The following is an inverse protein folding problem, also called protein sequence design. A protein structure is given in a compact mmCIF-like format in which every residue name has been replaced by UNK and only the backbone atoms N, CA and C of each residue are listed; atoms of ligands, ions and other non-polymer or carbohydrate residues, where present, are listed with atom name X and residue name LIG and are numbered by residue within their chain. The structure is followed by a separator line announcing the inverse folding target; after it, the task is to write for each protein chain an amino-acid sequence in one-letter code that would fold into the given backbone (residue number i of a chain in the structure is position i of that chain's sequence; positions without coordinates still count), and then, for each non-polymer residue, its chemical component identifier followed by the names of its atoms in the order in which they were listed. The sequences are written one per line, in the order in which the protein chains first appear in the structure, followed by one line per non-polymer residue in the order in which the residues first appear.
data_IF_260762532775
#
_entry.id   IF_260762532775
#
_cell.length_a   1.000
_cell.length_b   1.000
_cell.length_c   1.000
_cell.angle_alpha   90.00
_cell.angle_beta   90.00
_cell.angle_gamma   90.00
#
_symmetry.space_group_name_H-M   'P 1'
#
loop_
_entity.id
_entity.type
_entity.pdbx_description
1 polymer ?
#
# COMPACT_ATOMS: atom_id res chain seq x y z
N UNK A 1 6.00 -6.67 32.46
CA UNK A 1 6.45 -5.47 32.37
C UNK A 1 5.20 -4.64 31.67
N UNK A 2 5.86 -4.75 29.71
CA UNK A 2 4.97 -4.31 29.42
C UNK A 2 3.93 -4.50 28.47
N UNK A 3 3.76 -5.88 28.86
CA UNK A 3 2.46 -7.02 28.37
C UNK A 3 1.13 -6.08 29.22
N UNK A 4 1.27 -5.78 30.34
CA UNK A 4 0.42 -5.38 31.58
C UNK A 4 0.41 -4.08 30.97
N UNK A 5 0.96 -2.99 30.31
CA UNK A 5 0.63 -2.14 29.92
C UNK A 5 -0.57 -1.90 28.93
N UNK A 6 -0.15 -2.75 28.16
CA UNK A 6 -0.89 -3.18 26.78
C UNK A 6 -2.32 -3.70 27.21
N UNK A 7 -2.32 -4.64 28.03
CA UNK A 7 -3.43 -5.14 28.91
C UNK A 7 -4.64 -4.34 29.19
N UNK A 8 -3.71 -2.92 30.31
CA UNK A 8 -4.15 -1.62 31.10
C UNK A 8 -5.06 -0.81 30.15
N UNK A 9 -4.33 -0.65 28.41
CA UNK A 9 -4.56 0.30 27.77
C UNK A 9 -6.18 -0.26 27.38
N UNK A 10 -5.87 -1.77 26.68
CA UNK A 10 -7.38 -2.40 26.07
C UNK A 10 -8.83 -2.67 26.93
N UNK A 11 -8.35 -2.39 28.71
CA UNK A 11 -9.05 -2.27 29.85
C UNK A 11 -9.53 -0.95 29.57
N UNK A 12 -8.56 0.14 29.25
CA UNK A 12 -9.17 1.79 29.74
C UNK A 12 -10.08 1.96 28.18
N UNK A 13 -9.83 1.54 27.06
CA UNK A 13 -10.22 1.59 25.79
C UNK A 13 -11.89 1.15 25.89
N UNK A 14 -11.63 -0.07 26.69
CA UNK A 14 -13.49 -0.61 27.09
C UNK A 14 -14.30 0.25 28.05
N UNK A 15 -13.18 1.03 28.98
CA UNK A 15 -14.14 1.62 30.08
C UNK A 15 -14.13 2.81 29.53
N UNK A 16 -13.64 3.37 28.56
CA UNK A 16 -14.36 4.63 27.87
C UNK A 16 -15.25 4.95 26.91
N UNK A 17 -15.46 3.53 26.71
CA UNK A 17 -16.90 2.96 25.41
C UNK A 17 -18.29 3.37 26.55
N UNK A 18 -17.54 2.89 27.85
CA UNK A 18 -19.22 2.37 29.01
C UNK A 18 -19.37 3.69 29.46
N UNK A 19 -18.70 4.92 29.49
CA UNK A 19 -18.72 6.07 30.30
C UNK A 19 -18.65 7.71 29.43
N UNK A 20 -18.65 6.87 27.78
CA UNK A 20 -19.18 7.90 26.65
C UNK A 20 -17.78 9.40 26.50
N UNK A 21 -16.68 8.80 27.03
CA UNK A 21 -15.44 10.04 27.43
C UNK A 21 -15.50 9.78 26.49
N UNK A 22 -15.84 9.46 24.47
CA UNK A 22 -14.86 9.45 23.23
C UNK A 22 -13.52 10.03 22.77
N UNK A 23 -13.31 11.27 23.93
CA UNK A 23 -11.87 11.84 23.75
C UNK A 23 -10.87 11.35 23.82
N UNK A 24 -10.91 10.40 24.89
CA UNK A 24 -9.81 9.96 25.42
C UNK A 24 -9.06 8.44 24.55
N UNK A 25 -10.44 8.12 23.56
CA UNK A 25 -9.95 6.90 22.94
C UNK A 25 -9.04 6.96 22.18
N UNK A 26 -9.18 8.17 21.11
CA UNK A 26 -7.28 8.51 20.58
C UNK A 26 -6.42 8.37 20.82
N UNK A 27 -5.94 9.14 22.53
CA UNK A 27 -4.61 8.96 22.59
C UNK A 27 -4.64 7.40 23.33
N UNK A 28 -5.55 6.92 23.51
CA UNK A 28 -5.62 5.45 24.33
C UNK A 28 -4.64 4.26 22.62
N UNK A 29 -5.57 4.72 21.86
CA UNK A 29 -5.23 3.70 20.72
C UNK A 29 -4.27 3.89 19.53
N UNK A 30 -3.54 5.72 20.13
CA UNK A 30 -2.44 5.80 19.18
C UNK A 30 -0.93 5.31 20.37
N UNK A 31 -1.23 5.06 21.66
CA UNK A 31 -0.12 4.45 22.54
C UNK A 31 -0.22 2.79 21.95
N UNK A 32 -1.27 1.85 21.68
CA UNK A 32 -1.36 0.86 21.80
C UNK A 32 -0.37 0.77 20.08
N UNK A 33 -0.89 1.46 18.85
CA UNK A 33 -0.13 1.61 17.93
C UNK A 33 1.28 1.78 17.82
N UNK A 34 1.88 2.46 19.04
CA UNK A 34 3.39 2.87 19.46
C UNK A 34 4.03 1.36 20.00
N UNK A 35 2.99 1.35 20.76
CA UNK A 35 3.58 -0.51 21.07
C UNK A 35 3.25 -1.66 20.16
N UNK A 36 2.69 -1.79 19.52
CA UNK A 36 2.43 -2.47 18.26
C UNK A 36 3.39 -2.66 17.23
N UNK A 37 4.03 -1.05 16.88
CA UNK A 37 5.52 -0.91 16.28
C UNK A 37 6.79 -1.18 16.62
N UNK A 38 6.64 -0.95 18.55
CA UNK A 38 7.60 -1.31 19.14
C UNK A 38 7.95 -2.66 19.31
N UNK A 39 6.94 -3.56 19.88
CA UNK A 39 7.33 -4.66 20.01
C UNK A 39 5.74 -5.51 19.73
N UNK A 40 5.39 -6.14 18.74
CA UNK A 40 4.07 -6.92 17.85
C UNK A 40 3.28 -7.93 18.66
N UNK A 41 4.91 -8.70 19.11
CA UNK A 41 4.10 -9.43 20.28
C UNK A 41 3.81 -9.74 21.75
N UNK A 42 3.58 -8.37 22.22
CA UNK A 42 2.85 -7.50 23.11
C UNK A 42 1.28 -7.54 23.04
N UNK A 43 1.00 -8.15 21.81
CA UNK A 43 -0.45 -8.24 21.59
C UNK A 43 -1.21 -9.81 21.20
N UNK A 44 -1.82 -9.90 21.55
CA UNK A 44 -3.06 -11.45 21.96
C UNK A 44 -4.42 -11.28 20.68
N UNK A 45 -4.47 -12.36 20.56
CA UNK A 45 -5.89 -13.01 19.87
C UNK A 45 -6.93 -11.73 20.95
N UNK A 46 -7.09 -12.32 21.90
CA UNK A 46 -7.94 -11.44 22.35
C UNK A 46 -7.91 -9.82 22.05
N UNK A 47 -6.89 -9.15 22.44
CA UNK A 47 -6.72 -7.94 21.77
C UNK A 47 -7.00 -7.50 20.26
N UNK A 48 -6.84 -8.18 19.20
CA UNK A 48 -7.28 -7.63 18.49
C UNK A 48 -8.51 -7.90 17.98
N UNK A 49 -9.60 -9.24 18.76
CA UNK A 49 -11.17 -9.21 18.69
C UNK A 49 -11.34 -8.06 19.68
N UNK A 50 -10.89 -7.36 20.71
CA UNK A 50 -11.77 -6.02 21.58
C UNK A 50 -11.54 -4.94 20.59
N UNK A 51 -10.60 -4.63 19.18
CA UNK A 51 -10.38 -3.59 18.78
C UNK A 51 -10.94 -3.86 17.52
N UNK A 52 -11.50 -4.94 17.08
CA UNK A 52 -12.41 -5.17 15.99
C UNK A 52 -13.29 -4.42 15.23
N UNK A 53 -14.53 -4.01 16.36
CA UNK A 53 -15.13 -3.48 16.27
C UNK A 53 -14.97 -1.98 15.52
N UNK A 54 -13.90 -1.20 15.68
CA UNK A 54 -13.54 0.09 15.28
C UNK A 54 -13.23 0.07 13.73
N UNK A 55 -13.32 -1.18 12.99
CA UNK A 55 -13.33 -1.49 11.30
C UNK A 55 -14.33 -1.25 11.25
N UNK A 56 -15.06 -1.69 11.83
CA UNK A 56 -16.42 -1.55 11.36
C UNK A 56 -17.51 -0.39 11.42
N UNK A 57 -17.42 0.84 12.76
CA UNK A 57 -17.70 1.72 12.63
C UNK A 57 -17.71 2.60 11.61
N UNK A 58 -18.78 3.29 11.44
CA UNK A 58 -18.42 4.43 10.28
C UNK A 58 -17.76 5.79 10.47
N UNK A 59 -16.54 6.05 10.12
CA UNK A 59 -15.79 7.10 10.54
C UNK A 59 -15.90 8.07 10.05
N UNK A 60 -17.06 9.07 10.22
CA UNK A 60 -17.54 10.14 9.70
C UNK A 60 -16.75 11.56 10.46
N UNK A 61 -16.22 11.32 11.46
CA UNK A 61 -15.71 12.12 12.16
C UNK A 61 -14.06 12.27 11.99
N UNK A 62 -13.50 13.20 12.39
CA UNK A 62 -11.60 13.39 12.09
C UNK A 62 -11.09 12.49 12.83
N UNK A 63 -11.76 12.56 13.95
CA UNK A 63 -10.91 11.56 15.50
C UNK A 63 -11.42 10.52 15.20
N UNK A 64 -12.28 9.93 14.39
CA UNK A 64 -13.15 7.86 14.00
C UNK A 64 -12.25 8.02 13.06
N UNK A 65 -11.44 8.71 12.39
CA UNK A 65 -10.64 8.49 11.20
C UNK A 65 -9.72 8.41 11.68
N UNK A 66 -8.73 8.96 12.40
CA UNK A 66 -7.64 8.67 12.97
C UNK A 66 -7.63 7.17 13.95
N UNK A 67 -8.64 6.96 14.72
CA UNK A 67 -9.01 5.76 15.35
C UNK A 67 -8.88 4.63 14.05
N UNK A 68 -9.64 4.38 13.34
CA UNK A 68 -9.45 3.57 12.37
C UNK A 68 -8.30 3.57 11.63
N UNK A 69 -7.54 4.55 11.85
CA UNK A 69 -6.32 5.00 10.52
C UNK A 69 -4.99 3.48 11.94
N UNK A 70 -4.84 4.43 13.10
CA UNK A 70 -4.31 3.04 14.01
C UNK A 70 -4.75 2.28 14.37
N UNK A 71 -6.05 1.88 14.40
CA UNK A 71 -6.74 0.18 14.64
C UNK A 71 -5.89 -0.75 13.12
N UNK A 72 -6.16 -0.21 12.08
CA UNK A 72 -5.55 -0.85 10.63
C UNK A 72 -4.12 -1.33 10.83
N UNK A 73 -3.30 0.45 11.40
CA UNK A 73 -2.07 -0.35 11.38
C UNK A 73 -1.79 -0.73 12.43
N UNK A 74 -2.39 -0.99 13.46
CA UNK A 74 -1.87 -2.17 14.46
C UNK A 74 -2.25 -3.90 14.35
N UNK A 75 -3.10 -3.78 13.02
CA UNK A 75 -3.43 -5.26 12.43
C UNK A 75 -2.77 -5.38 11.73
N UNK A 76 -1.99 -4.73 10.93
CA UNK A 76 -0.84 -4.75 9.78
C UNK A 76 0.64 -5.66 10.92
N UNK A 77 0.76 -4.61 12.19
CA UNK A 77 2.04 -4.79 12.78
C UNK A 77 1.66 -6.19 13.37
N UNK A 78 0.65 -6.34 13.66
CA UNK A 78 0.29 -8.07 15.03
C UNK A 78 -0.06 -9.32 14.70
N UNK A 79 -1.27 -8.95 13.41
CA UNK A 79 -1.66 -10.45 12.81
C UNK A 79 -0.38 -11.39 12.26
N UNK A 80 0.46 -10.48 11.52
CA UNK A 80 1.54 -11.68 11.03
C UNK A 80 2.19 -12.33 11.93
N UNK A 81 2.38 -11.43 13.45
CA UNK A 81 3.25 -11.97 14.42
C UNK A 81 2.71 -12.53 15.25
N UNK A 82 1.20 -13.11 15.35
CA UNK A 82 0.59 -14.46 15.86
C UNK A 82 0.86 -15.47 15.49
N UNK A 83 1.36 -16.14 16.50
CA UNK A 83 1.54 -17.97 16.08
C UNK A 83 0.57 -19.00 15.30
N UNK A 84 -0.33 -18.52 16.13
CA UNK A 84 -1.93 -19.04 15.42
C UNK A 84 -2.54 -17.96 15.62
N UNK A 85 -3.15 -18.00 14.41
CA UNK A 85 -4.83 -16.73 14.43
C UNK A 85 -5.80 -17.49 13.77
N UNK A 86 -7.19 -17.43 14.67
CA UNK A 86 -8.45 -17.75 14.61
C UNK A 86 -8.57 -17.97 12.75
N UNK A 87 -9.16 -18.50 11.85
CA UNK A 87 -9.49 -18.38 10.38
C UNK A 87 -10.65 -17.46 11.02
N UNK A 88 -11.58 -17.59 11.48
CA UNK A 88 -13.17 -16.80 11.24
C UNK A 88 -12.64 -15.66 11.26
N UNK A 89 -11.70 -15.06 12.55
CA UNK A 89 -11.08 -13.86 12.80
C UNK A 89 -10.21 -13.04 11.56
N UNK A 90 -9.01 -14.07 10.62
CA UNK A 90 -8.88 -13.12 9.42
C UNK A 90 -10.08 -13.02 8.04
N UNK A 91 -11.08 -14.08 8.04
CA UNK A 91 -12.10 -14.15 7.62
C UNK A 91 -13.11 -12.77 7.53
N UNK A 92 -12.84 -12.61 8.91
CA UNK A 92 -13.70 -10.78 9.18
C UNK A 92 -13.25 -10.21 9.21
N UNK A 93 -11.80 -9.43 9.17
CA UNK A 93 -10.56 -8.29 9.03
C UNK A 93 -10.47 -8.27 7.42
N UNK A 94 -10.57 -9.72 6.69
CA UNK A 94 -10.51 -8.98 5.37
C UNK A 94 -11.29 -8.34 4.71
N UNK A 95 -13.01 -8.91 5.50
CA UNK A 95 -14.48 -8.70 4.78
C UNK A 95 -14.00 -6.78 5.22
N UNK A 96 -13.93 -6.36 6.17
CA UNK A 96 -14.11 -5.56 6.85
C UNK A 96 -12.86 -4.38 6.12
N UNK A 97 -11.57 -4.87 6.23
CA UNK A 97 -10.71 -3.96 5.13
C UNK A 97 -11.39 -4.06 3.45
N UNK A 98 -11.74 -4.61 2.98
CA UNK A 98 -12.66 -5.14 1.77
C UNK A 98 -13.60 -3.86 1.45
N UNK A 99 -14.66 -3.50 2.80
CA UNK A 99 -15.72 -2.85 3.07
C UNK A 99 -14.61 -0.98 2.98
N UNK A 100 -13.53 -1.14 3.93
CA UNK A 100 -13.01 0.38 3.63
C UNK A 100 -12.75 0.39 2.84
N UNK A 101 -11.86 -0.10 1.73
CA UNK A 101 -11.61 0.15 0.43
C UNK A 101 -12.73 0.73 -0.40
N UNK A 102 -13.97 0.82 0.02
CA UNK A 102 -15.29 0.85 -1.08
C UNK A 102 -15.36 2.40 -0.37
N UNK A 103 -15.56 2.45 0.71
CA UNK A 103 -16.30 3.36 1.59
C UNK A 103 -15.54 4.80 1.87
N UNK A 104 -13.99 4.36 2.68
CA UNK A 104 -13.16 5.24 3.20
C UNK A 104 -12.43 6.28 2.39
N UNK A 105 -11.77 7.51 3.04
CA UNK A 105 -11.41 8.28 2.34
C UNK A 105 -9.65 7.76 1.84
N UNK A 106 -8.72 8.81 1.01
CA UNK A 106 -7.83 8.38 0.61
C UNK A 106 -6.76 8.17 1.74
N UNK A 107 -6.74 8.92 2.62
CA UNK A 107 -5.91 8.64 4.01
C UNK A 107 -6.05 7.43 4.40
N UNK A 108 -6.95 6.60 4.69
CA UNK A 108 -7.39 4.97 5.08
C UNK A 108 -6.83 4.51 4.35
N UNK A 109 -6.84 4.56 2.81
CA UNK A 109 -6.87 3.76 1.92
C UNK A 109 -5.11 3.30 1.75
N UNK A 110 -4.72 4.35 2.24
CA UNK A 110 -3.23 4.00 2.23
C UNK A 110 -2.52 3.43 3.28
N UNK A 111 -3.26 3.35 4.48
CA UNK A 111 -3.40 2.14 5.47
C UNK A 111 -3.38 0.73 5.31
N UNK A 112 -5.17 0.86 4.81
CA UNK A 112 -5.45 -0.70 4.52
C UNK A 112 -5.28 -1.59 3.41
N UNK A 113 -5.03 -0.94 2.44
CA UNK A 113 -4.42 -1.59 1.58
C UNK A 113 -2.89 -2.25 1.86
N UNK A 114 -1.54 -1.95 2.31
CA UNK A 114 -0.98 -2.30 2.68
C UNK A 114 -0.89 -3.64 3.91
N UNK A 115 -2.36 -3.28 4.62
CA UNK A 115 -2.68 -4.17 5.59
C UNK A 115 -3.21 -5.44 5.11
N UNK A 116 -4.35 -5.22 3.50
CA UNK A 116 -4.63 -6.79 3.40
C UNK A 116 -3.92 -7.28 2.31
N UNK A 117 -3.14 -7.15 1.83
CA UNK A 117 -1.77 -7.49 0.72
C UNK A 117 -1.03 -8.34 2.10
N UNK A 118 -0.95 -7.04 2.88
CA UNK A 118 0.12 -8.77 4.13
C UNK A 118 -0.65 -9.81 4.41
N UNK A 119 -2.09 -9.56 4.86
CA UNK A 119 -2.82 -10.59 5.15
C UNK A 119 -3.25 -11.60 4.63
N UNK A 120 -3.73 -10.98 3.31
CA UNK A 120 -3.59 -12.27 2.17
C UNK A 120 -2.54 -12.96 1.58
N UNK A 121 -1.19 -12.50 1.83
CA UNK A 121 0.56 -12.85 1.20
C UNK A 121 0.91 -13.63 2.51
N UNK A 122 0.57 -13.21 3.80
CA UNK A 122 1.63 -14.07 4.96
C UNK A 122 0.11 -14.81 5.20
N UNK A 123 -0.86 -14.78 5.51
CA UNK A 123 -1.82 -15.84 6.36
C UNK A 123 -2.77 -16.29 5.69
N UNK A 124 -3.54 -15.53 4.95
CA UNK A 124 -5.05 -16.36 4.41
C UNK A 124 -4.78 -17.09 3.06
N UNK A 125 -3.62 -16.29 2.50
CA UNK A 125 -3.48 -17.17 0.92
C UNK A 125 -4.99 -16.84 0.11
N UNK A 126 -5.73 -15.70 0.17
CA UNK A 126 -7.00 -15.40 -0.45
C UNK A 126 -6.96 -14.28 -1.46
N UNK A 127 -5.87 -14.96 -2.38
CA UNK A 127 -5.23 -13.84 -3.37
C UNK A 127 -6.77 -13.53 -4.39
N UNK A 128 -7.68 -14.75 -4.40
CA UNK A 128 -8.94 -13.46 -5.05
C UNK A 128 -9.32 -12.29 -4.85
N UNK A 129 -9.15 -12.12 -3.40
CA UNK A 129 -9.72 -10.61 -3.32
C UNK A 129 -9.11 -9.89 -4.03
N UNK A 130 -7.47 -9.81 -3.80
CA UNK A 130 -6.74 -8.59 -4.15
C UNK A 130 -6.31 -8.59 -5.68
N UNK A 131 -6.92 -9.59 -6.51
CA UNK A 131 -6.89 -9.81 -8.06
C UNK A 131 -8.35 -9.29 -8.52
N UNK A 132 -9.68 -9.65 -7.61
CA UNK A 132 -10.81 -8.86 -7.90
C UNK A 132 -10.71 -7.14 -7.57
N UNK A 133 -9.82 -6.74 -6.93
CA UNK A 133 -9.90 -5.33 -7.16
C UNK A 133 -9.39 -4.79 -8.04
N UNK A 134 -8.19 -5.45 -7.98
CA UNK A 134 -7.05 -5.09 -9.39
C UNK A 134 -7.86 -4.90 -10.26
N UNK A 135 -8.29 -6.21 -10.95
CA UNK A 135 -8.91 -6.35 -12.02
C UNK A 135 -10.25 -4.84 -12.45
N UNK A 136 -11.16 -4.99 -11.26
CA UNK A 136 -12.30 -3.93 -11.31
C UNK A 136 -11.58 -2.53 -11.29
N UNK A 137 -10.44 -2.24 -11.31
CA UNK A 137 -9.95 -0.72 -11.36
C UNK A 137 -9.53 -0.78 -12.26
N UNK A 138 -8.67 -1.29 -13.06
CA UNK A 138 -8.33 -1.37 -14.52
C UNK A 138 -9.14 -1.94 -15.85
N UNK A 139 -9.89 -2.89 -15.14
CA UNK A 139 -10.93 -2.86 -16.79
C UNK A 139 -11.72 -1.54 -16.80
N UNK A 140 -12.28 -0.92 -15.67
CA UNK A 140 -12.75 0.18 -15.25
C UNK A 140 -11.94 1.49 -16.12
N UNK A 141 -10.85 1.70 -15.39
CA UNK A 141 -9.89 2.39 -16.20
C UNK A 141 -9.88 2.21 -17.66
N UNK A 142 -9.09 1.12 -17.90
CA UNK A 142 -9.17 1.15 -18.98
C UNK A 142 -10.05 1.63 -20.52
N UNK A 143 -11.41 0.72 -19.54
CA UNK A 143 -12.78 1.33 -20.70
C UNK A 143 -13.10 2.85 -20.93
N UNK A 144 -13.08 3.63 -19.55
CA UNK A 144 -12.87 4.94 -19.39
C UNK A 144 -11.65 5.79 -20.24
N UNK A 145 -10.31 5.28 -20.33
CA UNK A 145 -9.48 5.38 -20.75
C UNK A 145 -9.43 5.75 -22.52
N UNK A 146 -10.30 4.22 -23.08
CA UNK A 146 -10.89 3.87 -24.24
C UNK A 146 -12.34 4.82 -25.08
N UNK A 147 -13.00 5.43 -24.11
CA UNK A 147 -14.25 6.08 -23.85
C UNK A 147 -13.40 7.63 -23.91
N UNK A 148 -12.60 8.27 -23.63
CA UNK A 148 -12.02 9.31 -23.66
C UNK A 148 -11.42 9.62 -25.37
N UNK A 149 -10.87 8.45 -25.81
CA UNK A 149 -10.14 8.82 -27.09
C UNK A 149 -11.31 8.43 -28.03
N UNK A 150 -12.51 8.60 -27.71
CA UNK A 150 -13.86 8.17 -28.25
C UNK A 150 -14.07 10.00 -28.07
N UNK A 151 -13.87 10.48 -27.59
CA UNK A 151 -14.89 11.81 -27.08
C UNK A 151 -16.17 11.66 -25.97
N UNK A 152 -15.86 10.53 -25.29
CA UNK A 152 -16.97 10.18 -24.51
C UNK A 152 -16.79 11.16 -23.40
N UNK A 153 -17.99 11.83 -22.57
CA UNK A 153 -17.36 12.19 -21.07
C UNK A 153 -16.76 11.80 -20.20
N UNK A 154 -16.02 12.47 -19.38
CA UNK A 154 -15.72 11.68 -17.98
C UNK A 154 -16.48 11.26 -17.29
N UNK A 155 -16.11 10.28 -16.07
CA UNK A 155 -17.34 9.82 -15.84
C UNK A 155 -16.60 10.61 -14.31
N UNK A 156 -17.57 10.34 -13.04
CA UNK A 156 -17.46 11.08 -11.92
C UNK A 156 -16.13 11.46 -11.31
N UNK A 157 -15.30 12.45 -11.27
CA UNK A 157 -13.63 12.57 -10.89
C UNK A 157 -13.60 11.67 -9.78
N UNK A 158 -14.34 11.48 -8.41
CA UNK A 158 -14.12 10.98 -7.29
C UNK A 158 -13.97 9.46 -7.50
N UNK A 159 -14.85 8.63 -8.70
CA UNK A 159 -14.82 7.64 -8.89
C UNK A 159 -13.49 7.18 -9.87
N UNK A 160 -12.65 7.67 -10.25
CA UNK A 160 -11.21 7.92 -11.38
C UNK A 160 -10.08 7.81 -10.43
N UNK A 161 -10.44 9.12 -9.57
CA UNK A 161 -9.30 9.36 -8.59
C UNK A 161 -9.23 7.93 -7.34
N UNK A 162 -10.38 7.51 -7.01
CA UNK A 162 -10.19 6.48 -6.08
C UNK A 162 -9.81 5.37 -6.74
N UNK A 163 -10.07 4.65 -8.08
CA UNK A 163 -9.59 3.82 -8.97
C UNK A 163 -8.19 3.69 -9.10
N UNK A 164 -7.79 4.56 -9.00
CA UNK A 164 -6.38 5.38 -9.59
C UNK A 164 -5.82 5.33 -8.29
N UNK A 165 -5.92 5.47 -7.14
CA UNK A 165 -5.54 5.31 -5.65
C UNK A 165 -5.38 3.62 -5.45
N UNK A 166 -6.53 3.34 -5.66
CA UNK A 166 -6.61 1.69 -5.58
C UNK A 166 -5.47 0.85 -5.98
N UNK A 167 -5.08 1.18 -7.41
CA UNK A 167 -4.77 0.29 -8.72
C UNK A 167 -3.19 0.55 -8.12
N UNK A 168 -2.98 1.80 -7.80
CA UNK A 168 -1.19 2.26 -7.61
C UNK A 168 -0.93 1.64 -6.34
N UNK A 169 -1.95 1.75 -5.23
CA UNK A 169 -1.47 1.22 -3.71
C UNK A 169 -1.29 -0.40 -3.70
N UNK A 170 -2.19 -1.63 -4.35
CA UNK A 170 -2.27 -2.74 -4.89
C UNK A 170 -1.10 -3.26 -5.48
N UNK A 171 -0.59 -2.54 -6.39
CA UNK A 171 0.34 -3.26 -7.04
C UNK A 171 1.36 -2.53 -6.32
N UNK A 172 1.92 -2.00 -5.74
CA UNK A 172 3.13 -1.03 -5.11
C UNK A 172 2.94 -2.62 -3.52
N UNK A 173 2.23 -2.68 -2.96
CA UNK A 173 2.52 -3.79 -1.82
C UNK A 173 2.18 -5.22 -2.44
N UNK A 174 1.58 -5.59 -3.71
CA UNK A 174 1.61 -7.02 -4.15
C UNK A 174 2.00 -7.18 -4.95
N UNK A 175 3.19 -7.63 -5.31
CA UNK A 175 3.40 -8.26 -6.68
C UNK A 175 2.77 -9.74 -7.59
N UNK A 176 1.97 -9.36 -7.87
CA UNK A 176 0.85 -9.67 -8.92
C UNK A 176 1.86 -11.00 -9.65
N UNK A 177 2.82 -10.62 -10.70
CA UNK A 177 3.78 -10.95 -11.89
C UNK A 177 4.38 -12.29 -11.18
N UNK A 178 5.04 -11.75 -10.16
CA UNK A 178 5.89 -12.56 -9.39
C UNK A 178 4.81 -13.87 -8.90
N UNK A 179 3.93 -13.39 -8.22
CA UNK A 179 2.88 -14.80 -7.50
C UNK A 179 2.22 -15.31 -8.57
N UNK A 180 1.69 -15.04 -9.68
CA UNK A 180 1.62 -15.52 -11.20
C UNK A 180 2.46 -16.54 -11.43
N UNK A 181 3.84 -16.49 -11.52
CA UNK A 181 4.64 -16.81 -12.12
C UNK A 181 4.99 -18.15 -11.06
N UNK A 182 4.57 -18.29 -9.79
CA UNK A 182 5.28 -19.36 -8.83
C UNK A 182 3.85 -20.00 -8.78
N UNK A 183 2.80 -19.46 -9.24
CA UNK A 183 1.26 -20.23 -8.66
C UNK A 183 0.38 -19.81 -9.72
N UNK A 184 0.09 -20.23 -10.91
CA UNK A 184 -0.51 -19.72 -12.21
C UNK A 184 -2.02 -19.88 -11.48
N UNK A 185 -2.18 -21.03 -11.01
CA UNK A 185 -3.62 -21.54 -10.89
C UNK A 185 -4.72 -20.77 -9.52
N UNK A 186 -3.27 -20.31 -9.44
CA UNK A 186 -4.02 -19.13 -7.84
C UNK A 186 -4.49 -18.18 -8.81
N UNK A 187 -4.06 -17.52 -9.83
CA UNK A 187 -4.67 -16.35 -10.41
C UNK A 187 -5.28 -16.35 -11.40
N UNK A 188 -6.30 -17.54 -11.66
CA UNK A 188 -7.48 -17.64 -12.91
C UNK A 188 -7.71 -16.41 -13.37
N UNK A 189 -8.41 -15.56 -12.78
CA UNK A 189 -8.68 -13.98 -13.75
C UNK A 189 -7.50 -13.21 -14.30
N UNK A 190 -6.40 -13.54 -13.98
CA UNK A 190 -4.83 -13.05 -14.98
C UNK A 190 -4.43 -13.38 -16.01
N UNK A 191 -5.14 -14.52 -15.94
CA UNK A 191 -5.09 -15.40 -17.23
C UNK A 191 -6.00 -14.68 -18.49
N UNK A 192 -6.94 -14.33 -18.19
CA UNK A 192 -7.39 -13.08 -19.27
C UNK A 192 -6.90 -11.61 -19.44
N UNK A 193 -5.70 -11.52 -18.78
CA UNK A 193 -4.88 -10.11 -18.72
C UNK A 193 -4.40 -9.75 -19.88
N UNK A 194 -4.24 -8.96 -20.44
CA UNK A 194 -3.82 -8.78 -21.92
C UNK A 194 -2.27 -8.74 -22.03
N UNK A 195 -2.00 -9.44 -23.18
CA UNK A 195 -0.26 -9.97 -23.27
C UNK A 195 0.54 -8.67 -22.26
N UNK A 196 1.31 -9.60 -21.59
CA UNK A 196 2.60 -8.62 -20.99
C UNK A 196 1.98 -8.77 -19.78
N UNK A 197 3.41 -7.91 -18.87
CA UNK A 197 2.76 -7.96 -17.09
C UNK A 197 2.09 -7.08 -16.76
N UNK A 198 1.41 -7.53 -15.68
CA UNK A 198 0.41 -6.67 -14.65
C UNK A 198 0.97 -5.26 -14.99
N UNK A 199 1.70 -4.82 -14.16
CA UNK A 199 2.94 -3.64 -14.04
C UNK A 199 2.81 -2.81 -14.95
N UNK A 200 3.58 -3.34 -16.31
CA UNK A 200 3.76 -2.39 -17.37
C UNK A 200 2.39 -1.98 -18.10
N UNK A 201 1.40 -2.46 -18.07
CA UNK A 201 -0.34 -2.40 -18.43
C UNK A 201 -0.75 -1.43 -17.47
N UNK A 202 -0.64 -2.11 -16.20
CA UNK A 202 -1.13 -0.89 -15.30
C UNK A 202 -0.48 0.58 -15.57
N UNK A 203 0.62 0.47 -15.24
CA UNK A 203 1.46 1.63 -15.63
C UNK A 203 0.92 2.57 -16.44
N UNK A 204 1.08 1.85 -18.23
CA UNK A 204 0.31 2.63 -19.44
C UNK A 204 -1.52 3.16 -19.37
N UNK A 205 -1.77 2.46 -18.24
CA UNK A 205 -3.10 2.94 -18.19
C UNK A 205 -3.60 3.91 -17.08
N UNK A 206 -2.51 4.21 -16.19
CA UNK A 206 -2.40 4.99 -15.12
C UNK A 206 -1.53 6.17 -15.99
N UNK A 207 -0.88 6.07 -16.55
CA UNK A 207 -0.34 7.36 -17.47
C UNK A 207 -0.94 8.23 -18.79
N UNK A 208 -2.33 7.16 -19.24
CA UNK A 208 -3.31 8.08 -19.88
C UNK A 208 -4.01 9.21 -19.24
N UNK A 209 -3.81 9.05 -18.00
CA UNK A 209 -4.92 9.83 -16.70
C UNK A 209 -3.85 11.12 -16.65
N UNK A 210 -2.88 10.82 -16.47
CA UNK A 210 -1.56 12.42 -16.56
C UNK A 210 -1.67 12.99 -18.01
N UNK A 211 -2.70 13.16 -18.75
CA UNK A 211 -2.52 14.04 -20.06
C UNK A 211 -2.78 15.32 -19.97
N UNK A 212 -2.47 16.33 -20.41
CA UNK A 212 -2.84 18.03 -20.20
C UNK A 212 -4.08 18.46 -20.14
N UNK A 213 -4.64 17.43 -21.26
CA UNK A 213 -6.24 17.51 -21.53
C UNK A 213 -7.62 17.44 -20.29
N UNK A 214 -6.73 16.82 -19.22
CA UNK A 214 -7.91 16.17 -17.98
C UNK A 214 -7.69 17.32 -17.08
N UNK A 215 -8.68 16.80 -16.31
CA UNK A 215 -8.86 17.79 -15.11
C UNK A 215 -7.65 17.98 -14.38
N UNK A 216 -7.07 18.80 -13.31
CA UNK A 216 -5.91 19.02 -12.96
C UNK A 216 -5.69 18.01 -11.88
N UNK A 217 -7.36 17.58 -10.45
CA UNK A 217 -7.10 16.86 -9.64
C UNK A 217 -7.01 15.23 -9.91
N UNK A 218 -7.52 14.95 -11.31
CA UNK A 218 -7.54 13.82 -11.89
C UNK A 218 -6.14 14.02 -12.00
N UNK A 219 -5.16 14.51 -12.90
CA UNK A 219 -3.61 14.38 -13.40
C UNK A 219 -2.69 13.99 -11.57
N UNK A 220 -3.14 15.17 -10.85
CA UNK A 220 -2.21 14.82 -9.24
C UNK A 220 -2.35 13.33 -8.92
N UNK A 221 -3.92 12.77 -8.87
CA UNK A 221 -3.70 11.79 -8.23
C UNK A 221 -3.20 10.36 -9.28
N UNK A 222 -3.28 11.11 -10.61
CA UNK A 222 -2.98 9.63 -11.55
C UNK A 222 -1.21 9.71 -11.47
N UNK A 223 -0.46 11.00 -11.06
CA UNK A 223 0.74 11.22 -10.74
C UNK A 223 1.36 10.67 -9.45
N UNK A 224 0.50 10.55 -8.44
CA UNK A 224 0.51 9.84 -7.31
C UNK A 224 0.46 8.62 -7.45
N UNK A 225 -0.69 7.88 -8.44
CA UNK A 225 -0.59 6.62 -8.42
C UNK A 225 0.52 6.09 -9.14
N UNK A 226 1.38 6.88 -10.50
CA UNK A 226 2.38 6.17 -10.88
C UNK A 226 3.47 6.16 -9.64
N UNK A 227 3.49 7.33 -8.92
CA UNK A 227 4.36 7.17 -8.02
C UNK A 227 4.78 5.89 -6.81
N UNK A 228 3.63 5.10 -6.55
CA UNK A 228 3.25 4.38 -5.89
C UNK A 228 3.82 3.07 -6.28
N UNK A 229 3.77 2.90 -7.80
CA UNK A 229 4.26 1.60 -8.93
C UNK A 229 5.83 1.82 -8.98
N UNK A 230 6.17 3.16 -9.07
CA UNK A 230 7.78 3.67 -8.97
C UNK A 230 8.24 2.73 -7.80
N UNK A 231 7.60 3.54 -6.24
CA UNK A 231 7.77 2.84 -5.11
C UNK A 231 8.16 1.24 -5.05
N UNK A 232 7.13 0.47 -5.61
CA UNK A 232 7.16 -0.97 -6.26
C UNK A 232 8.02 -1.43 -7.22
N UNK A 233 8.33 -0.87 -8.33
CA UNK A 233 8.97 -1.11 -9.72
C UNK A 233 9.92 0.12 -9.67
N UNK A 234 10.99 0.50 -9.35
CA UNK A 234 12.40 1.25 -9.58
C UNK A 234 12.07 1.51 -11.12
N UNK A 235 12.02 0.41 -11.98
CA UNK A 235 12.27 0.15 -13.20
C UNK A 235 11.77 1.17 -14.01
N UNK A 236 10.25 1.21 -13.76
CA UNK A 236 9.52 2.00 -14.52
C UNK A 236 10.13 3.45 -14.82
N UNK A 237 11.03 4.13 -13.66
CA UNK A 237 11.56 5.37 -13.87
C UNK A 237 12.23 5.52 -15.51
N UNK A 238 12.73 4.75 -15.50
CA UNK A 238 14.13 4.30 -16.95
C UNK A 238 13.32 4.43 -18.11
N UNK A 239 11.84 4.51 -18.37
CA UNK A 239 11.07 4.12 -19.55
C UNK A 239 11.04 5.61 -20.10
N UNK A 240 11.22 5.35 -21.46
CA UNK A 240 10.93 7.49 -22.25
C UNK A 240 9.68 7.67 -21.64
N UNK A 241 8.51 7.00 -21.68
CA UNK A 241 7.37 7.22 -21.13
C UNK A 241 7.29 8.27 -19.46
N UNK A 242 8.29 7.68 -18.73
CA UNK A 242 8.19 8.40 -17.54
C UNK A 242 9.32 9.68 -17.57
N UNK A 243 10.45 9.56 -18.16
CA UNK A 243 11.33 10.79 -18.60
C UNK A 243 10.07 11.64 -19.36
N UNK A 244 8.99 11.33 -20.22
CA UNK A 244 8.20 12.82 -21.12
C UNK A 244 7.90 13.20 -20.10
N UNK A 245 6.74 12.49 -19.12
CA UNK A 245 6.18 13.02 -18.22
C UNK A 245 7.03 13.90 -17.57
N UNK A 246 7.77 13.64 -16.73
CA UNK A 246 8.87 14.08 -15.64
C UNK A 246 8.86 15.88 -16.31
N UNK A 247 9.73 15.71 -17.22
CA UNK A 247 9.91 16.69 -18.17
C UNK A 247 8.97 17.93 -18.74
N UNK A 248 7.80 17.15 -18.94
CA UNK A 248 6.39 18.23 -18.92
C UNK A 248 5.80 18.61 -17.82
N UNK A 249 6.26 17.90 -16.60
CA UNK A 249 5.62 18.18 -15.75
C UNK A 249 6.53 19.50 -14.93
N UNK A 250 7.84 19.68 -14.91
CA UNK A 250 8.87 20.22 -15.05
C UNK A 250 9.25 21.95 -15.62
N UNK A 251 8.80 21.69 -16.59
CA UNK A 251 8.64 22.48 -17.83
C UNK A 251 6.80 23.41 -17.48
N UNK A 252 6.03 22.76 -17.36
CA UNK A 252 4.90 23.84 -16.98
C UNK A 252 5.16 24.60 -16.02
N UNK A 253 3.38 25.25 -15.81
CA UNK A 253 3.59 26.55 -15.00
C UNK A 253 2.96 26.14 -13.65
N UNK A 254 2.44 25.00 -13.77
CA UNK A 254 1.77 24.44 -12.52
C UNK A 254 1.75 23.79 -11.55
N UNK A 255 2.11 24.74 -10.18
CA UNK A 255 2.93 24.35 -9.18
C UNK A 255 2.23 23.02 -8.19
N UNK A 256 1.20 22.96 -8.73
CA UNK A 256 0.50 21.49 -7.53
C UNK A 256 0.75 20.36 -8.01
N UNK A 257 1.28 20.14 -9.65
CA UNK A 257 1.54 19.03 -10.67
C UNK A 257 3.36 18.97 -9.77
N UNK A 258 3.99 20.37 -10.44
CA UNK A 258 5.46 20.32 -9.86
C UNK A 258 5.27 19.73 -7.87
N UNK A 259 5.01 20.17 -7.32
CA UNK A 259 4.84 19.37 -5.44
C UNK A 259 4.42 18.42 -5.45
N UNK A 260 3.29 17.36 -6.50
CA UNK A 260 3.14 16.25 -6.57
C UNK A 260 4.59 15.43 -7.06
N UNK A 261 5.04 15.71 -8.07
CA UNK A 261 6.34 14.90 -8.60
C UNK A 261 7.26 15.22 -6.89
N UNK A 262 7.16 16.06 -6.75
CA UNK A 262 8.59 16.43 -5.72
C UNK A 262 8.00 15.42 -4.83
N UNK A 263 6.46 15.08 -4.13
CA UNK A 263 6.58 14.25 -2.85
C UNK A 263 6.72 12.53 -3.69
N UNK A 264 6.06 12.53 -5.04
CA UNK A 264 6.70 11.45 -5.21
C UNK A 264 8.11 10.96 -5.30
N UNK A 265 9.09 11.56 -5.59
CA UNK A 265 10.74 11.62 -5.67
C UNK A 265 10.77 11.52 -3.86
N UNK A 266 10.61 12.27 -2.99
CA UNK A 266 10.72 11.94 -1.80
C UNK A 266 10.13 10.50 -1.02
N UNK A 267 9.27 10.58 -1.73
CA UNK A 267 8.72 9.06 -0.88
C UNK A 267 9.69 7.94 -1.54
N UNK A 268 9.91 7.98 -2.82
CA UNK A 268 11.02 7.04 -3.40
C UNK A 268 11.98 6.67 -2.32
N UNK A 269 12.86 8.18 -2.18
CA UNK A 269 14.26 8.37 -1.38
C UNK A 269 13.82 8.29 0.06
N UNK A 270 12.84 8.10 0.25
CA UNK A 270 12.28 7.96 2.07
C UNK A 270 12.69 6.21 1.81
N UNK A 271 11.81 6.04 1.02
CA UNK A 271 11.81 4.05 0.99
C UNK A 271 13.46 3.50 1.13
N UNK A 272 13.89 3.66 0.36
CA UNK A 272 15.03 3.50 -0.08
C UNK A 272 16.38 3.59 0.68
N UNK A 273 15.92 5.01 1.74
CA UNK A 273 16.83 4.67 2.85
C UNK A 273 16.17 3.86 3.66
N UNK A 274 15.23 3.85 4.20
CA UNK A 274 14.56 2.71 5.05
C UNK A 274 15.39 1.42 4.41
N UNK A 275 15.01 0.87 3.16
CA UNK A 275 15.75 -0.46 3.21
C UNK A 275 17.08 -0.53 3.82
N UNK A 276 17.90 0.63 3.09
CA UNK A 276 19.57 0.58 3.80
C UNK A 276 19.64 0.48 4.80
N UNK A 277 18.76 1.08 6.10
CA UNK A 277 19.04 1.00 7.60
C UNK A 277 18.48 -0.32 7.87
N UNK A 278 17.50 -0.88 7.38
CA UNK A 278 17.52 -2.51 7.74
C UNK A 278 18.83 -3.41 7.18
N UNK A 279 18.92 -3.12 6.30
CA UNK A 279 20.42 -3.72 5.43
C UNK A 279 21.39 -3.78 6.44
N UNK A 280 21.64 -2.33 7.23
CA UNK A 280 22.89 -2.30 8.22
C UNK A 280 22.45 -2.63 9.43
N UNK A 281 21.32 -2.42 9.93
CA UNK A 281 20.70 -3.08 11.28
C UNK A 281 20.57 -4.50 11.46
N UNK A 282 20.73 -5.45 10.56
CA UNK A 282 21.36 -6.70 10.95
C UNK A 282 20.35 -8.06 12.28
N UNK A 283 19.65 -7.48 11.79
CA UNK A 283 18.52 -8.59 12.39
C UNK A 283 18.56 -9.81 12.47
N UNK A 284 19.39 -11.00 12.88
CA UNK A 284 19.02 -12.38 12.00
C UNK A 284 17.88 -13.08 12.28
N UNK A 285 17.24 -12.44 11.40
CA UNK A 285 16.15 -13.38 10.97
C UNK A 285 16.14 -14.97 11.41
N UNK A 286 15.86 -15.55 11.79
CA UNK A 286 15.91 -17.17 12.55
C UNK A 286 16.84 -18.04 11.64
N UNK A 287 17.98 -17.87 12.12
CA UNK A 287 18.64 -19.31 11.69
C UNK A 287 19.90 -19.99 12.57
N UNK A 288 19.13 -20.68 13.81
CA UNK A 288 20.23 -21.14 14.80
C UNK A 288 19.99 -22.54 14.23
N UNK A 289 21.14 -23.02 13.25
CA UNK A 289 21.45 -24.43 12.44
C UNK A 289 21.46 -23.91 11.24
N UNK A 290 22.57 -23.98 10.45
CA UNK A 290 23.26 -24.62 9.88
C UNK A 290 24.50 -23.87 9.45
N UNK A 291 25.67 -24.14 9.92
CA UNK A 291 27.45 -23.69 9.00
C UNK A 291 27.33 -24.67 7.80
N UNK A 292 28.12 -23.55 7.12
CA UNK A 292 28.63 -24.59 5.88
C UNK A 292 28.05 -24.15 4.46
N UNK A 293 27.52 -23.11 3.85
CA UNK A 293 27.97 -22.53 2.55
C UNK A 293 27.67 -20.87 2.70
N UNK A 294 28.74 -20.13 2.40
CA UNK A 294 28.60 -18.99 1.81
C UNK A 294 27.60 -19.11 0.62
N UNK A 295 26.10 -18.67 1.05
CA UNK A 295 25.02 -18.80 0.05
C UNK A 295 25.48 -17.51 -0.98
N UNK A 296 25.79 -18.19 -2.21
CA UNK A 296 26.34 -17.50 -2.96
C UNK A 296 24.85 -16.41 -3.92
N UNK A 297 23.44 -16.84 -3.42
CA UNK A 297 22.51 -16.16 -3.62
C UNK A 297 22.93 -14.74 -2.87
N UNK A 298 23.14 -14.59 -1.48
CA UNK A 298 23.40 -13.09 -0.98
C UNK A 298 24.50 -12.43 -1.67
N UNK A 299 25.50 -13.05 -2.17
CA UNK A 299 26.82 -12.05 -2.78
C UNK A 299 26.17 -11.85 -4.57
N UNK A 300 25.26 -12.76 -4.90
CA UNK A 300 24.25 -12.22 -6.72
C UNK A 300 23.41 -12.03 -5.83
N UNK A 301 23.36 -11.06 -5.19
CA UNK A 301 21.79 -10.20 -5.37
C UNK A 301 21.33 -9.86 -6.02
N UNK A 302 19.87 -10.42 -5.83
CA UNK A 302 19.06 -11.13 -6.41
C UNK A 302 18.78 -10.19 -7.62
N UNK A 303 18.51 -10.26 -8.90
CA UNK A 303 19.06 -9.56 -9.97
C UNK A 303 18.12 -8.50 -10.32
N UNK A 304 16.75 -8.19 -10.27
CA UNK A 304 16.49 -7.19 -9.68
C UNK A 304 16.27 -6.50 -8.68
N UNK A 305 16.82 -6.54 -7.77
CA UNK A 305 17.63 -5.72 -6.71
C UNK A 305 19.02 -4.94 -6.95
N UNK A 306 19.81 -5.69 -7.70
CA UNK A 306 20.62 -4.85 -8.04
C UNK A 306 20.52 -4.05 -9.30
N UNK A 307 19.35 -4.61 -10.23
CA UNK A 307 18.52 -3.60 -11.30
C UNK A 307 18.19 -2.48 -10.71
N UNK A 308 17.50 -2.71 -9.68
CA UNK A 308 16.87 -1.48 -9.31
C UNK A 308 18.10 -0.40 -8.27
N UNK A 309 19.14 -1.01 -7.63
CA UNK A 309 19.63 -0.17 -6.89
C UNK A 309 20.77 0.86 -8.14
N UNK A 310 20.22 2.14 -7.62
CA UNK A 310 20.83 3.48 -8.22
C UNK A 310 20.28 3.70 -9.07
N UNK A 311 18.90 3.35 -9.97
CA UNK A 311 17.59 3.71 -10.48
C UNK A 311 17.30 5.30 -10.15
N UNK A 312 17.41 5.31 -8.54
CA UNK A 312 16.75 6.83 -7.68
C UNK A 312 17.46 7.56 -8.00
N UNK A 313 18.90 7.59 -8.16
CA UNK A 313 19.58 8.20 -7.75
C UNK A 313 20.10 8.58 -9.21
N UNK A 314 19.99 7.92 -10.41
CA UNK A 314 20.25 8.47 -11.67
C UNK A 314 19.17 9.51 -12.59
N UNK A 315 18.44 9.18 -11.79
CA UNK A 315 16.99 10.11 -12.10
C UNK A 315 16.91 11.19 -10.92
N UNK A 316 17.45 11.13 -10.19
CA UNK A 316 17.19 12.94 -9.05
C UNK A 316 18.32 13.43 -9.59
N UNK A 317 19.59 13.10 -10.24
CA UNK A 317 20.81 13.63 -11.02
C UNK A 317 20.26 14.46 -12.12
N UNK A 318 19.35 13.83 -12.98
CA UNK A 318 18.50 14.58 -13.79
C UNK A 318 17.87 15.52 -14.04
N UNK A 319 17.05 15.61 -12.53
CA UNK A 319 16.27 16.65 -12.04
C UNK A 319 16.83 17.34 -10.71
N UNK A 320 17.83 17.44 -10.64
CA UNK A 320 18.71 18.30 -10.05
C UNK A 320 18.40 19.86 -9.77
N UNK A 321 18.72 20.10 -11.50
CA UNK A 321 18.43 21.75 -11.62
C UNK A 321 17.46 21.88 -12.34
N UNK A 322 16.10 20.87 -12.22
CA UNK A 322 15.10 21.41 -13.02
C UNK A 322 13.72 22.22 -12.05
#
# INVERSE_FOLDING_TARGET
MYQWYVDCLIERVLSLEETSERNEILPCIHLLYLFSRARCHLFTEAHLMTLQPYLKESSTGGSEQKVLQYVVMIFQETLPSLKHVNPSLLVQVEKELLTILSKSPQLILNVAIPCLCQVVERLTKSYQFLTRVLRSCFDKLTREAQGMTAGKPLPPLKTLMRMLILLGLVCRHFNFDAHRAKQPDRFPELHAFPAGTVTTRVFTTVAKFTQVSLPQPLQLVAVQSLGNLFQGYPSLLLRDESRTLMDRIFASTDRDLKLQLLKVFLELLSQEQLKLDRDKDGTPAANAKLHATVDLKVLIGNAQELGDAGVCSAIMQCYVDA
#
